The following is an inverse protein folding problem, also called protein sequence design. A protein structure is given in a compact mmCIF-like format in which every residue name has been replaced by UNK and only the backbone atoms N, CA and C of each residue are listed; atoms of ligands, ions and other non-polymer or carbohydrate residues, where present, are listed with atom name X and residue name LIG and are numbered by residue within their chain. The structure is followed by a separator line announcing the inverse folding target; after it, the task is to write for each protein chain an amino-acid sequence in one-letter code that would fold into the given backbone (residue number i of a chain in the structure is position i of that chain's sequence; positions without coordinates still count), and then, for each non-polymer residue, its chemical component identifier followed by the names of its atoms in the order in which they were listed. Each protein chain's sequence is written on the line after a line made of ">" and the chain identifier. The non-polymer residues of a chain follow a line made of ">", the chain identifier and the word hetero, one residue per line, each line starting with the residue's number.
data_IF_386284555602
#
_entry.id   IF_386284555602
#
_cell.length_a   1.000
_cell.length_b   1.000
_cell.length_c   1.000
_cell.angle_alpha   90.00
_cell.angle_beta   90.00
_cell.angle_gamma   90.00
#
_symmetry.space_group_name_H-M   'P 1'
#
loop_
_entity.id
_entity.type
_entity.pdbx_description
1 polymer ?
#
# COMPACT_ATOMS: atom_id res chain seq x y z
N UNK A 1 12.97 13.25 -13.60
CA UNK A 1 12.60 11.58 -13.47
C UNK A 1 11.61 11.31 -14.73
N UNK A 2 11.90 11.11 -15.72
CA UNK A 2 10.84 10.63 -17.13
C UNK A 2 9.79 10.06 -16.22
N UNK A 3 8.15 9.89 -16.66
CA UNK A 3 7.53 9.46 -15.71
C UNK A 3 7.88 7.74 -15.79
N UNK A 4 8.00 7.10 -16.86
CA UNK A 4 7.95 5.96 -16.88
C UNK A 4 9.53 5.46 -16.44
N UNK A 5 10.23 6.09 -16.01
CA UNK A 5 11.47 5.61 -14.74
C UNK A 5 10.55 5.20 -13.29
N UNK A 6 10.08 5.84 -13.10
CA UNK A 6 9.42 6.34 -11.80
C UNK A 6 8.69 5.17 -11.20
N UNK A 7 7.80 4.54 -12.60
CA UNK A 7 6.74 3.55 -12.28
C UNK A 7 7.68 2.22 -12.46
N UNK A 8 9.08 2.24 -13.28
CA UNK A 8 9.62 1.00 -12.81
C UNK A 8 10.34 0.92 -11.44
N UNK A 9 10.61 2.48 -11.33
CA UNK A 9 11.56 2.39 -9.81
C UNK A 9 10.41 1.77 -8.57
N UNK A 10 8.97 1.98 -8.72
CA UNK A 10 8.07 1.49 -7.80
C UNK A 10 7.97 0.37 -7.70
N UNK A 11 7.71 -0.29 -8.61
CA UNK A 11 7.89 -1.78 -9.19
C UNK A 11 8.65 -2.40 -9.02
N UNK A 12 9.94 -2.03 -8.85
CA UNK A 12 11.65 -3.06 -8.86
C UNK A 12 11.11 -3.75 -7.28
N UNK A 13 11.33 -4.39 -7.05
CA UNK A 13 11.16 -5.83 -5.74
C UNK A 13 12.25 -5.13 -4.81
N UNK A 14 13.24 -4.06 -5.18
CA UNK A 14 14.56 -4.08 -4.96
C UNK A 14 14.11 -2.81 -4.19
N UNK A 15 13.27 -2.49 -4.31
CA UNK A 15 12.42 -0.66 -3.57
C UNK A 15 12.48 -0.93 -2.02
N UNK A 16 13.11 -0.05 -1.76
CA UNK A 16 13.00 -0.32 0.30
C UNK A 16 12.09 0.09 0.50
N UNK A 17 10.94 -0.68 0.11
CA UNK A 17 9.35 -0.55 0.88
C UNK A 17 9.02 -1.70 2.02
N UNK A 18 9.80 -3.28 2.03
CA UNK A 18 9.23 -3.61 2.62
C UNK A 18 8.51 -5.04 2.15
N UNK A 19 7.91 -4.96 0.77
CA UNK A 19 7.02 -5.44 0.27
C UNK A 19 7.29 -6.86 -0.04
N UNK A 20 8.37 -7.40 0.08
CA UNK A 20 8.91 -9.26 -0.31
C UNK A 20 9.06 -9.71 1.46
N UNK A 21 8.50 -9.07 2.43
CA UNK A 21 8.33 -9.48 3.84
C UNK A 21 6.81 -10.11 4.29
N UNK A 22 6.06 -10.31 3.52
CA UNK A 22 4.90 -10.70 3.80
C UNK A 22 4.26 -11.38 2.91
N UNK A 23 3.67 -12.71 2.84
CA UNK A 23 2.70 -13.80 2.03
C UNK A 23 1.71 -13.37 1.30
N UNK A 24 1.17 -12.10 2.25
CA UNK A 24 -0.68 -11.56 2.06
C UNK A 24 -1.45 -12.67 2.40
N UNK A 25 -1.41 -14.15 3.22
CA UNK A 25 -1.90 -14.76 3.34
C UNK A 25 -1.82 -16.23 2.53
N UNK A 26 -0.52 -15.89 1.60
CA UNK A 26 -0.85 -16.85 0.82
C UNK A 26 -0.25 -18.42 1.81
N UNK A 27 0.53 -18.16 2.77
CA UNK A 27 1.43 -19.03 3.52
C UNK A 27 0.17 -19.64 4.27
N UNK A 28 -1.30 -18.71 5.57
CA UNK A 28 -2.19 -19.49 5.40
C UNK A 28 -2.77 -20.23 4.88
N UNK A 29 -2.93 -20.07 3.20
CA UNK A 29 -3.46 -20.97 2.11
C UNK A 29 -3.31 -22.21 2.19
N UNK A 30 -1.58 -22.22 1.83
CA UNK A 30 -0.85 -23.24 1.61
C UNK A 30 -1.01 -24.09 2.92
N UNK A 31 -0.94 -23.66 3.64
CA UNK A 31 -1.28 -24.39 5.14
C UNK A 31 -2.27 -24.82 5.25
N UNK A 32 -3.79 -24.30 5.14
CA UNK A 32 -4.56 -25.01 5.12
C UNK A 32 -5.17 -25.53 4.02
N UNK A 33 -4.07 -26.20 2.65
CA UNK A 33 -4.36 -26.92 2.02
C UNK A 33 -5.54 -26.48 0.99
N UNK A 34 -5.49 -24.95 1.12
CA UNK A 34 -6.46 -24.46 -0.51
C UNK A 34 -5.56 -24.06 -1.80
N UNK A 35 -4.23 -23.83 -1.39
CA UNK A 35 -3.32 -23.80 -2.31
C UNK A 35 -2.23 -24.62 -2.51
N UNK A 36 -2.53 -25.71 -3.39
CA UNK A 36 -1.69 -27.18 -3.95
C UNK A 36 -0.93 -27.15 -5.26
N UNK A 37 -0.99 -26.44 -5.67
CA UNK A 37 -0.53 -26.46 -7.09
C UNK A 37 -0.49 -25.07 -8.08
N UNK A 38 0.30 -24.76 -9.00
CA UNK A 38 0.14 -22.87 -9.76
C UNK A 38 -1.29 -22.89 -10.12
N UNK A 39 -2.36 -24.00 -10.53
CA UNK A 39 -3.33 -23.60 -11.08
C UNK A 39 -4.56 -23.45 -9.94
N UNK A 40 -4.54 -23.47 -8.58
CA UNK A 40 -5.06 -22.95 -7.13
C UNK A 40 -4.26 -22.10 -7.23
N UNK A 41 -2.88 -21.46 -6.81
CA UNK A 41 -2.48 -20.47 -6.95
C UNK A 41 -2.27 -19.43 -7.52
N UNK A 42 -2.79 -19.30 -9.12
CA UNK A 42 -3.31 -18.62 -9.32
C UNK A 42 -4.97 -18.13 -9.34
N UNK A 43 -5.95 -18.94 -8.97
CA UNK A 43 -6.89 -18.86 -8.41
C UNK A 43 -6.78 -17.76 -7.22
N UNK A 44 -6.07 -18.45 -6.76
CA UNK A 44 -6.07 -17.32 -4.85
C UNK A 44 -5.28 -16.14 -5.46
N UNK A 45 -4.08 -15.54 -6.09
CA UNK A 45 -3.81 -14.49 -6.98
C UNK A 45 -4.81 -13.78 -7.23
N UNK A 46 -5.89 -14.33 -8.42
CA UNK A 46 -7.12 -13.69 -9.06
C UNK A 46 -7.98 -12.85 -8.22
N UNK A 47 -7.83 -14.09 -6.59
CA UNK A 47 -9.21 -13.84 -5.64
C UNK A 47 -8.68 -12.51 -5.28
N UNK A 48 -7.63 -12.49 -4.59
CA UNK A 48 -6.57 -11.20 -3.78
C UNK A 48 -6.53 -9.81 -5.07
N UNK A 49 -6.55 -10.47 -5.86
CA UNK A 49 -6.18 -8.89 -7.05
C UNK A 49 -8.06 -8.53 -7.07
N UNK A 50 -8.88 -9.18 -7.02
CA UNK A 50 -10.01 -8.49 -7.23
C UNK A 50 -10.95 -8.15 -5.88
N UNK A 51 -9.89 -8.35 -4.68
CA UNK A 51 -10.69 -8.26 -3.29
C UNK A 51 -9.74 -7.31 -2.97
N UNK A 52 -8.93 -7.54 -1.49
CA UNK A 52 -8.05 -6.85 -1.28
C UNK A 52 -6.72 -6.14 -2.04
N UNK A 53 -6.70 -6.48 -2.95
CA UNK A 53 -5.69 -5.91 -3.93
C UNK A 53 -6.40 -4.52 -4.84
N UNK A 54 -7.79 -4.80 -5.34
CA UNK A 54 -8.21 -4.04 -6.15
C UNK A 54 -8.68 -2.51 -4.72
N UNK A 55 -9.13 -2.75 -3.62
CA UNK A 55 -9.29 -1.93 -2.68
C UNK A 55 -7.61 -1.32 -2.34
N UNK A 56 -6.64 -1.30 -2.19
CA UNK A 56 -5.61 -1.18 -1.91
C UNK A 56 -5.43 -0.18 -3.15
N UNK A 57 -5.56 -0.77 -4.43
CA UNK A 57 -5.50 0.20 -5.95
C UNK A 57 -6.04 1.41 -5.88
N UNK A 58 -7.34 1.47 -5.15
CA UNK A 58 -8.59 2.42 -5.07
C UNK A 58 -7.82 3.26 -4.18
N UNK A 59 -7.88 3.33 -3.19
CA UNK A 59 -6.78 3.72 -1.92
C UNK A 59 -5.73 4.99 -2.21
N UNK A 60 -4.94 4.38 -2.95
CA UNK A 60 -3.63 4.26 -3.42
C UNK A 60 -3.88 5.46 -4.66
N UNK A 61 -4.77 5.49 -5.73
CA UNK A 61 -5.28 6.00 -6.83
C UNK A 61 -6.47 7.84 -5.73
N UNK A 62 -6.88 7.28 -5.02
CA UNK A 62 -7.60 8.13 -4.18
C UNK A 62 -6.76 9.19 -3.53
N UNK A 63 -5.68 8.66 -2.83
CA UNK A 63 -4.71 9.21 -2.34
C UNK A 63 -3.37 10.38 -3.35
N UNK A 64 -3.54 9.79 -3.96
CA UNK A 64 -2.93 9.88 -5.14
C UNK A 64 -3.58 11.53 -5.88
N UNK A 65 -4.82 11.05 -6.07
CA UNK A 65 -5.75 12.49 -6.62
C UNK A 65 -6.11 13.89 -5.45
N UNK A 66 -6.00 13.12 -4.52
CA UNK A 66 -5.46 14.24 -2.88
C UNK A 66 -4.18 14.90 -2.66
N UNK A 67 -3.12 14.71 -3.74
CA UNK A 67 -1.62 15.82 -3.36
C UNK A 67 -1.98 17.02 -3.68
N UNK A 68 -2.52 17.51 -4.44
CA UNK A 68 -3.25 18.32 -4.82
C UNK A 68 -4.03 19.34 -4.16
N UNK A 69 -5.53 18.87 -3.53
CA UNK A 69 -6.32 19.09 -3.21
C UNK A 69 -6.12 20.08 -1.44
N UNK A 70 -7.16 21.40 -1.15
CA UNK A 70 -6.68 21.78 -0.37
C UNK A 70 -7.00 21.61 0.87
N UNK A 71 -8.04 20.24 1.32
CA UNK A 71 -8.53 19.66 2.08
C UNK A 71 -7.37 18.54 2.57
N UNK A 72 -6.27 18.33 1.50
CA UNK A 72 -5.56 16.67 1.44
C UNK A 72 -5.07 16.14 2.96
N UNK A 73 -5.15 16.88 4.25
CA UNK A 73 -4.85 16.19 4.88
C UNK A 73 -6.02 15.84 5.97
N UNK A 74 -7.29 15.84 5.96
CA UNK A 74 -8.62 15.69 6.30
C UNK A 74 -9.06 14.83 5.22
N UNK A 75 -8.67 14.83 3.94
CA UNK A 75 -9.44 13.30 3.15
C UNK A 75 -8.33 12.34 3.04
N UNK A 76 -6.89 12.34 3.38
CA UNK A 76 -6.22 11.28 3.80
C UNK A 76 -6.48 10.61 4.75
N UNK A 77 -6.84 11.71 6.21
CA UNK A 77 -7.22 11.05 7.68
C UNK A 77 -8.33 10.03 7.59
N UNK A 78 -9.25 10.54 6.45
CA UNK A 78 -10.29 9.75 6.28
C UNK A 78 -9.94 8.49 5.30
N UNK A 79 -9.73 8.55 3.96
CA UNK A 79 -9.43 7.58 3.48
C UNK A 79 -8.28 6.61 4.41
N UNK A 80 -7.10 6.77 5.56
CA UNK A 80 -6.74 5.58 6.55
C UNK A 80 -7.73 5.01 7.34
N UNK A 81 -8.77 5.79 7.85
CA UNK A 81 -9.66 5.12 9.02
C UNK A 81 -10.32 4.23 7.80
N UNK A 82 -11.23 4.68 6.81
CA UNK A 82 -11.57 3.71 6.03
C UNK A 82 -10.73 2.64 5.33
N UNK A 83 -9.33 2.63 5.23
CA UNK A 83 -8.84 1.34 4.93
C UNK A 83 -8.50 0.54 6.10
N UNK A 84 -8.15 1.10 7.03
CA UNK A 84 -8.78 0.65 8.43
C UNK A 84 -9.57 -0.72 8.47
N UNK A 85 -10.87 0.17 8.47
CA UNK A 85 -12.00 -0.42 8.68
C UNK A 85 -12.55 -1.58 7.57
N UNK A 86 -11.96 -1.32 6.45
CA UNK A 86 -12.17 -2.80 5.44
C UNK A 86 -10.99 -3.50 5.22
N UNK A 87 -9.89 -3.13 6.37
CA UNK A 87 -9.17 -4.46 6.85
C UNK A 87 -9.18 -5.34 7.71
N UNK A 88 -10.53 -6.40 7.31
CA UNK A 88 -10.46 -6.73 8.83
C UNK A 88 -9.87 -7.91 9.85
N UNK A 89 -8.75 -8.09 9.20
CA UNK A 89 -7.67 -9.35 9.87
C UNK A 89 -6.30 -8.24 10.40
N UNK A 90 -6.44 -8.22 11.91
CA UNK A 90 -5.80 -7.30 12.63
C UNK A 90 -4.21 -7.23 12.22
N UNK A 91 -3.51 -8.69 11.44
CA UNK A 91 -2.24 -8.58 11.19
C UNK A 91 -1.97 -8.59 9.81
N UNK A 92 -3.30 -8.18 9.01
CA UNK A 92 -2.86 -7.73 7.54
C UNK A 92 -3.09 -5.87 8.04
N UNK A 93 -3.68 -5.37 8.97
CA UNK A 93 -3.55 -4.11 9.34
C UNK A 93 -2.17 -3.47 9.47
N UNK A 94 -1.45 -4.60 10.60
CA UNK A 94 -0.20 -4.38 11.30
C UNK A 94 0.64 -4.39 9.94
N UNK A 95 0.46 -5.34 9.18
CA UNK A 95 1.20 -5.28 8.08
C UNK A 95 1.15 -4.23 6.74
N UNK A 96 0.03 -3.88 6.75
CA UNK A 96 0.11 -2.52 6.00
C UNK A 96 0.68 -1.42 6.43
N UNK A 97 0.61 -0.89 7.58
CA UNK A 97 0.84 -0.09 8.31
C UNK A 97 2.79 0.08 8.38
N UNK A 98 2.49 -1.30 9.00
CA UNK A 98 4.62 -1.54 8.46
C UNK A 98 5.46 -1.25 7.12
N UNK A 99 4.55 -1.62 6.15
CA UNK A 99 5.00 -1.28 4.46
C UNK A 99 4.69 0.41 4.74
N UNK A 100 3.69 0.70 5.04
CA UNK A 100 3.12 2.38 4.82
C UNK A 100 4.74 2.86 5.84
N UNK A 101 4.80 2.97 6.75
CA UNK A 101 5.88 3.56 7.37
C UNK A 101 7.59 2.99 6.64
N UNK A 102 7.72 1.47 6.19
CA UNK A 102 9.15 1.70 5.18
C UNK A 102 8.56 2.78 3.78
N UNK A 103 7.88 2.56 2.98
CA UNK A 103 7.61 3.30 1.88
C UNK A 103 7.72 4.70 1.74
N UNK A 104 7.32 5.76 3.35
CA UNK A 104 7.62 6.34 3.58
C UNK A 104 8.69 6.91 3.75
N UNK A 105 9.76 6.23 4.47
CA UNK A 105 10.97 6.54 4.77
C UNK A 105 11.60 6.59 3.15
N UNK A 106 11.55 5.80 2.65
CA UNK A 106 12.12 5.56 0.80
C UNK A 106 11.32 7.31 0.28
N UNK A 107 10.27 6.82 0.53
CA UNK A 107 9.51 8.59 -0.25
C UNK A 107 10.59 9.81 0.03
N UNK A 108 10.57 10.03 1.69
CA UNK A 108 10.73 11.10 2.21
C UNK A 108 12.60 11.64 1.95
N UNK A 109 13.26 10.52 1.53
CA UNK A 109 14.66 10.77 1.44
C UNK A 109 14.62 10.94 -0.89
N UNK A 110 13.89 10.20 -1.70
CA UNK A 110 13.50 10.25 -2.53
C UNK A 110 12.98 11.13 -3.43
N UNK A 111 12.15 12.20 -2.75
CA UNK A 111 11.38 13.13 -2.78
C UNK A 111 11.28 13.89 -1.92
N UNK A 112 12.18 14.48 -1.52
CA UNK A 112 12.45 16.05 -0.58
C UNK A 112 11.06 17.20 -1.46
N UNK A 113 10.05 17.30 -0.79
CA UNK A 113 8.98 18.17 -0.77
C UNK A 113 7.40 17.17 -1.13
N UNK A 114 7.18 16.05 -1.19
CA UNK A 114 6.11 15.62 -1.80
C UNK A 114 4.97 15.43 -0.99
N UNK A 115 5.07 16.40 -0.08
CA UNK A 115 3.75 16.56 0.55
C UNK A 115 3.10 15.36 1.36
N UNK A 116 4.11 14.73 2.08
CA UNK A 116 4.11 13.75 3.43
C UNK A 116 4.02 13.74 4.72
N UNK A 117 3.87 15.57 4.57
CA UNK A 117 3.20 15.95 5.82
C UNK A 117 2.19 15.88 6.22
N UNK A 118 1.15 15.86 5.31
CA UNK A 118 -0.68 15.84 5.32
C UNK A 118 -0.78 14.05 5.91
N UNK A 119 -0.08 12.79 5.66
CA UNK A 119 -0.18 11.62 6.20
C UNK A 119 -0.78 11.67 7.35
N UNK A 120 -1.52 10.99 7.82
CA UNK A 120 -1.78 10.27 9.53
C UNK A 120 -0.70 10.06 10.34
N UNK A 121 -0.28 10.99 11.48
CA UNK A 121 0.81 10.99 12.20
C UNK A 121 0.78 9.67 13.44
N UNK A 122 -0.46 8.64 13.64
CA UNK A 122 -0.97 8.18 14.77
C UNK A 122 0.29 7.19 15.27
N UNK A 123 0.61 6.51 16.29
CA UNK A 123 1.75 5.73 16.46
C UNK A 123 2.06 4.49 15.60
N UNK A 124 1.01 4.16 15.10
CA UNK A 124 0.79 2.90 14.00
C UNK A 124 1.50 3.57 12.40
N UNK A 125 1.56 4.45 12.17
CA UNK A 125 2.00 5.47 10.83
C UNK A 125 0.55 5.20 10.16
N UNK A 126 0.83 5.51 8.67
CA UNK A 126 -0.30 5.65 7.43
C UNK A 126 -0.17 4.06 7.06
N UNK A 127 -1.13 4.01 6.67
CA UNK A 127 -1.25 2.53 5.42
C UNK A 127 -0.72 2.37 3.96
N UNK A 128 0.20 1.77 3.90
CA UNK A 128 0.63 1.80 2.83
C UNK A 128 0.28 2.20 1.20
N UNK A 129 -1.06 1.72 1.17
CA UNK A 129 -1.39 2.77 -0.62
C UNK A 129 -1.74 3.90 -0.28
N UNK A 130 -1.59 4.83 1.24
CA UNK A 130 -2.26 6.35 0.63
C UNK A 130 -0.53 6.51 0.71
N UNK A 131 0.70 5.79 1.27
CA UNK A 131 2.01 6.54 1.02
C UNK A 131 2.10 6.21 -0.59
N UNK A 132 1.84 5.20 -0.93
CA UNK A 132 1.95 4.74 -2.64
C UNK A 132 1.48 5.81 -3.43
N UNK A 133 0.23 6.45 -2.78
CA UNK A 133 -0.10 7.51 -3.95
C UNK A 133 0.42 8.67 -4.11
N UNK A 134 0.63 9.05 -2.61
CA UNK A 134 1.66 10.20 -3.09
C UNK A 134 2.44 10.31 -3.24
N UNK A 135 3.26 9.25 -2.93
CA UNK A 135 5.07 9.04 -3.68
C UNK A 135 4.95 8.64 -5.21
N UNK A 136 3.89 8.31 -5.90
CA UNK A 136 3.18 8.32 -7.22
C UNK A 136 2.81 9.59 -7.74
N UNK A 137 2.43 10.53 -6.90
CA UNK A 137 1.99 12.00 -7.08
C UNK A 137 3.15 13.05 -6.65
N UNK A 138 4.57 12.87 -6.37
CA UNK A 138 5.25 13.44 -6.07
C UNK A 138 6.61 13.98 -7.03
#
# INVERSE_FOLDING_TARGET
>A
MTPSSMVLLLADGRFPAGAHAHSGGLEAAVAAGLVTDPATLAGFLRGRLATGGLVAAAFAVAAHRAAGAADRRATLARLDAELDARTAAPALRAVSRRQGRALLRAGREIWPGGGFDALPTGPSGPHQPLVLGLVAAA
#
